data_IF_145922571082
#
_entry.id   IF_145922571082
#
_cell.length_a   1.000
_cell.length_b   1.000
_cell.length_c   1.000
_cell.angle_alpha   90.00
_cell.angle_beta   90.00
_cell.angle_gamma   90.00
#
_symmetry.space_group_name_H-M   'P 1'
#
loop_
_entity.id
_entity.type
_entity.pdbx_description
1 polymer ?
#
# COMPACT_ATOMS: atom_id res chain seq x y z
N UNK A 1 40.14 4.71 -52.44
CA UNK A 1 38.55 4.11 -51.77
C UNK A 1 39.62 4.08 -50.33
N UNK A 2 38.62 4.51 -49.10
CA UNK A 2 39.10 4.05 -48.02
C UNK A 2 37.66 3.49 -47.55
N UNK A 3 37.56 2.37 -47.05
CA UNK A 3 36.28 1.44 -46.92
C UNK A 3 35.63 1.93 -45.31
N UNK A 4 34.65 2.47 -45.35
CA UNK A 4 34.33 3.26 -43.95
C UNK A 4 33.64 2.29 -43.44
N UNK A 5 34.08 1.84 -42.12
CA UNK A 5 33.53 0.49 -41.20
C UNK A 5 31.90 0.79 -40.58
N UNK A 6 31.50 -0.17 -41.21
CA UNK A 6 29.78 -0.33 -40.57
C UNK A 6 30.58 -0.57 -39.10
N UNK A 7 29.69 -0.30 -38.32
CA UNK A 7 29.79 -0.47 -36.67
C UNK A 7 28.79 -1.24 -36.53
N UNK A 8 29.21 -2.76 -36.38
CA UNK A 8 27.61 -3.30 -35.81
C UNK A 8 26.99 -3.03 -34.36
N UNK A 9 25.87 -2.10 -34.30
CA UNK A 9 25.62 -2.30 -33.12
C UNK A 9 25.23 -3.54 -32.04
N UNK A 10 24.37 -4.47 -32.86
CA UNK A 10 23.79 -5.81 -32.61
C UNK A 10 24.72 -5.96 -31.39
N UNK A 11 25.74 -6.31 -31.53
CA UNK A 11 26.60 -6.84 -30.41
C UNK A 11 26.90 -5.96 -29.10
N UNK A 12 26.52 -4.72 -29.35
CA UNK A 12 26.82 -4.18 -28.14
C UNK A 12 25.54 -3.88 -26.69
N UNK A 13 24.21 -4.19 -27.23
CA UNK A 13 23.02 -4.41 -26.90
C UNK A 13 23.26 -5.63 -26.23
N UNK A 14 23.60 -6.77 -27.06
CA UNK A 14 22.79 -8.18 -26.30
C UNK A 14 24.50 -8.83 -25.24
N UNK A 15 25.57 -7.92 -25.28
CA UNK A 15 26.77 -7.71 -24.11
C UNK A 15 26.25 -7.14 -22.94
N UNK A 16 25.30 -5.97 -23.10
CA UNK A 16 25.15 -5.75 -22.17
C UNK A 16 23.61 -6.18 -21.45
N UNK A 17 22.92 -6.85 -22.42
CA UNK A 17 22.12 -7.28 -21.67
C UNK A 17 22.63 -8.67 -20.94
N UNK A 18 23.46 -9.59 -21.21
CA UNK A 18 24.31 -10.30 -20.71
C UNK A 18 24.56 -9.67 -19.07
N UNK A 19 25.52 -8.56 -19.30
CA UNK A 19 26.24 -7.84 -17.82
C UNK A 19 24.82 -7.93 -17.29
N UNK A 20 24.18 -7.33 -17.02
CA UNK A 20 22.84 -7.29 -16.17
C UNK A 20 21.95 -8.76 -15.61
N UNK A 21 21.89 -9.87 -16.87
CA UNK A 21 21.52 -10.91 -16.28
C UNK A 21 22.95 -11.48 -15.08
N UNK A 22 23.46 -11.21 -15.43
CA UNK A 22 24.71 -11.73 -14.68
C UNK A 22 24.86 -11.15 -13.22
N UNK A 23 24.41 -9.83 -13.43
CA UNK A 23 24.75 -9.16 -11.95
C UNK A 23 23.54 -9.55 -11.36
N UNK A 24 22.24 -9.87 -12.06
CA UNK A 24 20.52 -10.18 -10.91
C UNK A 24 21.29 -11.40 -10.74
N UNK A 25 21.76 -12.56 -11.73
CA UNK A 25 22.16 -14.09 -10.96
C UNK A 25 23.09 -13.83 -9.66
N UNK A 26 24.10 -12.98 -9.55
CA UNK A 26 24.76 -12.68 -8.08
C UNK A 26 24.04 -11.79 -7.07
N UNK A 27 23.21 -11.12 -7.73
CA UNK A 27 22.45 -10.48 -6.40
C UNK A 27 21.28 -12.14 -5.73
N UNK A 28 20.85 -12.81 -6.29
CA UNK A 28 19.88 -14.12 -6.19
C UNK A 28 21.13 -15.03 -5.77
N UNK A 29 22.13 -14.81 -5.87
CA UNK A 29 22.93 -15.79 -5.35
C UNK A 29 24.05 -15.14 -3.57
N UNK A 30 23.51 -13.67 -3.59
CA UNK A 30 23.77 -13.04 -2.18
C UNK A 30 23.05 -13.55 -1.24
N UNK A 31 23.25 -13.59 0.00
CA UNK A 31 23.18 -14.38 1.29
C UNK A 31 21.56 -13.72 2.25
N UNK A 32 20.76 -12.71 1.17
CA UNK A 32 20.21 -11.54 1.85
C UNK A 32 18.86 -12.53 2.63
N UNK A 33 18.84 -14.27 1.67
CA UNK A 33 17.78 -14.52 2.50
C UNK A 33 18.66 -16.19 2.52
N UNK A 34 19.64 -15.82 4.20
CA UNK A 34 19.14 -17.15 4.89
C UNK A 34 18.15 -17.55 5.70
N UNK A 35 17.53 -18.58 4.90
CA UNK A 35 16.64 -19.34 5.53
C UNK A 35 16.88 -19.44 7.05
N UNK A 36 15.96 -19.19 8.20
CA UNK A 36 16.12 -19.02 9.71
C UNK A 36 17.12 -20.62 9.68
N UNK A 37 18.48 -20.39 9.98
CA UNK A 37 19.30 -21.64 10.63
C UNK A 37 18.26 -21.96 11.79
N UNK A 38 17.66 -22.81 12.20
CA UNK A 38 17.50 -23.78 13.50
C UNK A 38 18.35 -23.68 14.59
N UNK A 39 18.18 -23.12 15.00
CA UNK A 39 19.57 -22.98 16.15
C UNK A 39 19.43 -24.43 16.98
N UNK A 40 20.95 -25.32 16.35
CA UNK A 40 21.13 -26.38 16.82
C UNK A 40 21.81 -26.14 18.76
N UNK A 41 21.05 -26.00 19.15
CA UNK A 41 21.03 -26.15 20.65
C UNK A 41 21.25 -27.98 20.76
N UNK A 42 22.46 -27.87 21.45
CA UNK A 42 23.29 -28.75 21.78
C UNK A 42 22.49 -29.38 23.25
N UNK A 43 21.46 -30.27 23.46
CA UNK A 43 21.07 -30.67 24.57
C UNK A 43 21.09 -32.15 24.13
N UNK A 44 21.76 -32.74 24.78
CA UNK A 44 22.75 -33.85 25.16
C UNK A 44 21.30 -34.73 25.81
N UNK A 45 20.37 -35.82 25.48
CA UNK A 45 19.70 -36.27 25.99
C UNK A 45 19.35 -37.78 25.00
N UNK A 46 19.78 -39.30 25.81
CA UNK A 46 19.40 -40.27 25.47
C UNK A 46 17.97 -41.04 25.15
N UNK A 47 17.14 -40.97 24.13
CA UNK A 47 16.24 -41.85 24.10
C UNK A 47 15.92 -42.21 22.91
N UNK A 48 16.48 -43.49 22.34
CA UNK A 48 15.96 -44.71 21.49
C UNK A 48 14.12 -43.66 20.96
N UNK A 49 13.66 -43.52 19.84
CA UNK A 49 11.98 -43.84 19.50
C UNK A 49 12.37 -44.54 18.49
N UNK A 50 11.85 -45.33 18.85
CA UNK A 50 10.66 -46.48 18.19
C UNK A 50 9.93 -45.65 16.76
N UNK A 51 10.56 -46.08 15.35
CA UNK A 51 9.41 -45.53 14.20
C UNK A 51 8.36 -46.82 14.02
N UNK A 52 6.99 -46.24 14.55
CA UNK A 52 5.63 -46.59 14.00
C UNK A 52 5.33 -45.47 13.26
N UNK A 53 5.25 -45.92 12.04
CA UNK A 53 5.27 -45.06 10.85
C UNK A 53 4.02 -44.00 11.09
N UNK A 54 3.32 -43.61 12.29
CA UNK A 54 2.65 -42.55 12.27
C UNK A 54 3.15 -41.22 12.24
N UNK A 55 2.68 -40.45 11.59
CA UNK A 55 2.80 -39.11 11.00
C UNK A 55 3.12 -37.95 12.26
N UNK A 56 3.88 -37.25 13.03
CA UNK A 56 4.26 -36.61 14.02
C UNK A 56 2.93 -35.53 14.11
N UNK A 57 2.09 -35.23 15.33
CA UNK A 57 0.55 -34.69 15.46
C UNK A 57 1.15 -32.85 14.41
N UNK A 58 0.99 -32.29 13.84
CA UNK A 58 0.95 -31.27 13.40
C UNK A 58 0.61 -30.58 14.57
N UNK A 59 2.07 -30.07 15.14
CA UNK A 59 1.72 -29.02 16.39
C UNK A 59 1.73 -27.88 16.02
N UNK A 60 0.20 -27.47 16.25
CA UNK A 60 -0.49 -25.96 16.37
C UNK A 60 0.69 -25.29 17.29
N UNK A 61 1.31 -24.57 16.82
CA UNK A 61 2.24 -23.30 17.64
C UNK A 61 1.48 -22.26 17.25
N UNK A 62 0.55 -21.90 18.31
CA UNK A 62 -0.19 -20.47 18.59
C UNK A 62 0.86 -19.88 18.97
N UNK A 63 1.89 -18.89 17.88
CA UNK A 63 2.19 -17.94 18.24
C UNK A 63 1.64 -16.86 19.28
N UNK A 64 2.33 -16.83 20.48
CA UNK A 64 2.07 -15.70 21.68
C UNK A 64 2.34 -14.26 20.61
N UNK A 65 1.15 -13.48 20.67
CA UNK A 65 1.32 -11.92 20.19
C UNK A 65 2.54 -11.41 20.85
N UNK A 66 3.40 -11.10 19.91
CA UNK A 66 5.21 -10.40 20.57
C UNK A 66 4.41 -8.94 20.57
N UNK A 67 4.50 -8.88 22.32
CA UNK A 67 4.23 -7.51 23.24
C UNK A 67 5.03 -6.46 22.65
N UNK A 68 6.61 -6.45 22.45
CA UNK A 68 7.64 -5.61 21.51
C UNK A 68 6.64 -5.01 20.30
N UNK A 69 5.37 -5.66 19.72
CA UNK A 69 5.22 -5.31 18.23
C UNK A 69 3.91 -4.59 18.13
N UNK A 70 2.73 -4.96 19.30
CA UNK A 70 1.76 -4.11 20.10
C UNK A 70 2.36 -2.95 20.34
N UNK A 71 3.44 -2.83 21.18
CA UNK A 71 3.99 -1.62 21.47
C UNK A 71 4.10 -0.76 20.39
N UNK A 72 5.63 -1.26 19.20
CA UNK A 72 5.65 -0.67 18.11
C UNK A 72 4.42 -0.02 16.92
N UNK A 73 3.28 -0.66 17.31
CA UNK A 73 2.03 -0.33 16.57
C UNK A 73 1.37 0.44 17.10
N UNK A 74 1.42 0.83 18.65
CA UNK A 74 0.87 1.98 19.12
C UNK A 74 1.52 3.14 19.12
N UNK A 75 3.21 2.67 19.06
CA UNK A 75 3.65 4.30 19.15
C UNK A 75 3.44 4.78 17.69
N UNK A 76 3.29 3.85 16.76
CA UNK A 76 3.12 4.66 15.02
C UNK A 76 1.59 5.02 15.21
N UNK A 77 0.25 4.42 15.92
CA UNK A 77 -0.53 5.38 16.29
C UNK A 77 -0.61 6.78 17.05
N UNK A 78 -0.31 6.52 17.98
CA UNK A 78 0.03 7.89 18.88
C UNK A 78 0.84 8.97 18.04
N UNK A 79 2.01 8.80 17.43
CA UNK A 79 2.73 9.32 17.08
C UNK A 79 2.38 10.29 15.56
N UNK A 80 1.17 9.39 14.67
CA UNK A 80 0.39 10.05 13.95
C UNK A 80 -0.95 10.73 14.20
N UNK A 81 -1.53 10.80 15.25
CA UNK A 81 -2.67 11.48 15.88
C UNK A 81 -1.78 13.20 16.56
N UNK A 82 -0.64 12.84 16.82
CA UNK A 82 -0.10 13.87 17.29
C UNK A 82 0.62 14.78 16.38
N UNK A 83 0.86 14.22 15.22
CA UNK A 83 1.21 15.00 14.08
C UNK A 83 0.20 15.37 13.49
N UNK A 84 -1.15 14.94 12.89
CA UNK A 84 -1.51 15.63 12.48
C UNK A 84 -3.09 16.02 12.96
N UNK A 85 -3.10 15.91 14.28
CA UNK A 85 -3.97 16.73 15.19
C UNK A 85 -4.38 17.87 15.03
N UNK A 86 -3.56 19.01 14.51
CA UNK A 86 -3.84 19.88 14.06
C UNK A 86 -4.41 20.57 12.44
N UNK A 87 -4.18 19.28 12.01
CA UNK A 87 -5.26 19.48 10.95
C UNK A 87 -6.42 19.19 10.74
N UNK A 88 -7.26 18.42 11.66
CA UNK A 88 -8.13 18.27 12.03
C UNK A 88 -8.91 19.57 12.11
N UNK A 89 -8.61 20.89 12.43
CA UNK A 89 -9.48 21.98 12.19
C UNK A 89 -9.08 22.90 11.07
N UNK A 90 -8.35 22.41 10.16
CA UNK A 90 -8.15 23.00 9.01
C UNK A 90 -8.64 23.26 8.10
N UNK A 91 -9.42 24.39 7.42
CA UNK A 91 -10.30 24.46 6.83
C UNK A 91 -10.15 24.00 5.54
N UNK A 92 -11.32 23.47 4.57
CA UNK A 92 -10.75 23.40 3.07
C UNK A 92 -9.90 24.38 2.34
N UNK A 93 -8.89 23.85 1.63
CA UNK A 93 -7.94 24.59 0.47
C UNK A 93 -7.76 23.41 -0.47
N UNK A 94 -7.11 24.39 -1.48
CA UNK A 94 -6.52 23.89 -3.28
C UNK A 94 -7.66 22.90 -3.35
N UNK A 95 -7.31 21.99 -4.20
CA UNK A 95 -8.36 20.80 -4.91
C UNK A 95 -9.75 20.80 -3.75
N UNK A 96 -9.48 20.92 -2.47
CA UNK A 96 -11.27 20.66 -1.32
C UNK A 96 -11.90 21.47 -1.66
N UNK A 97 -11.57 22.55 -2.81
CA UNK A 97 -12.59 23.51 -3.20
C UNK A 97 -13.27 23.13 -4.60
N UNK A 98 -12.72 22.33 -5.16
CA UNK A 98 -13.21 21.86 -6.42
C UNK A 98 -13.79 20.47 -5.77
N UNK A 99 -13.23 19.88 -5.09
CA UNK A 99 -13.63 18.60 -5.07
C UNK A 99 -14.79 18.09 -3.75
N UNK A 100 -14.99 18.86 -3.10
CA UNK A 100 -15.63 18.99 -1.96
C UNK A 100 -16.64 20.36 -2.00
N UNK A 101 -16.44 21.68 -2.05
CA UNK A 101 -16.98 22.42 -1.63
C UNK A 101 -17.84 23.00 -2.91
N UNK A 102 -17.15 22.69 -4.14
CA UNK A 102 -17.80 23.56 -5.46
C UNK A 102 -18.44 22.16 -6.59
N UNK A 103 -18.19 20.51 -5.69
CA UNK A 103 -18.84 19.87 -6.01
C UNK A 103 -20.32 19.63 -5.95
N UNK A 104 -21.02 19.80 -7.42
CA UNK A 104 -22.51 19.01 -6.84
C UNK A 104 -22.95 17.80 -6.68
N UNK A 105 -21.59 16.95 -7.16
CA UNK A 105 -21.92 16.02 -7.29
C UNK A 105 -22.24 14.28 -5.93
N UNK A 106 -21.32 15.55 -4.81
CA UNK A 106 -21.60 14.56 -3.71
C UNK A 106 -22.36 15.32 -2.68
N UNK A 107 -23.02 16.39 -2.72
CA UNK A 107 -24.15 16.40 -2.17
C UNK A 107 -25.63 15.47 -2.37
N UNK A 108 -26.07 15.12 -3.32
CA UNK A 108 -27.18 14.23 -3.43
C UNK A 108 -26.85 12.42 -3.40
N UNK A 109 -27.15 11.66 -2.34
CA UNK A 109 -27.36 10.31 -2.67
C UNK A 109 -28.01 9.76 -3.72
N UNK A 110 -28.50 10.81 -4.39
CA UNK A 110 -29.83 9.78 -5.75
C UNK A 110 -28.69 9.73 -6.88
N UNK A 111 -28.84 8.95 -7.39
CA UNK A 111 -28.32 8.50 -8.49
C UNK A 111 -26.54 8.41 -8.12
N UNK A 112 -26.34 7.48 -7.01
CA UNK A 112 -24.78 7.68 -7.03
C UNK A 112 -23.75 6.86 -7.81
N UNK A 113 -24.56 6.15 -8.11
CA UNK A 113 -23.78 4.96 -9.42
C UNK A 113 -23.37 5.47 -10.62
N UNK A 114 -24.65 6.13 -11.15
CA UNK A 114 -24.10 7.67 -12.16
C UNK A 114 -22.97 8.78 -12.05
N UNK A 115 -23.11 9.15 -10.82
CA UNK A 115 -21.59 9.77 -10.07
C UNK A 115 -20.54 9.57 -9.83
N UNK A 116 -20.53 8.41 -9.43
CA UNK A 116 -19.23 7.80 -8.90
C UNK A 116 -18.65 7.48 -10.51
N UNK A 117 -19.20 6.58 -11.47
CA UNK A 117 -19.03 6.18 -12.64
C UNK A 117 -19.74 7.05 -14.20
N UNK A 118 -18.89 7.81 -13.61
CA UNK A 118 -19.10 8.88 -15.20
C UNK A 118 -18.76 7.81 -16.60
N UNK A 119 -19.72 7.92 -17.61
CA UNK A 119 -18.62 7.56 -18.86
C UNK A 119 -17.89 8.49 -19.58
N UNK A 120 -16.90 8.27 -19.90
CA UNK A 120 -15.68 9.03 -20.23
C UNK A 120 -16.66 10.13 -21.39
N UNK A 121 -16.22 11.21 -21.36
CA UNK A 121 -17.35 12.09 -22.46
C UNK A 121 -16.09 13.88 -22.53
N UNK A 122 -15.74 13.54 -23.82
CA UNK A 122 -14.78 14.50 -23.89
C UNK A 122 -15.35 16.11 -23.57
N UNK A 123 -17.02 16.30 -23.75
CA UNK A 123 -17.43 17.27 -22.74
C UNK A 123 -17.33 17.44 -21.28
N UNK A 124 -17.48 16.12 -20.45
CA UNK A 124 -17.05 16.05 -19.55
C UNK A 124 -15.78 16.39 -18.48
N UNK A 125 -14.82 17.38 -18.76
CA UNK A 125 -13.80 18.22 -18.12
C UNK A 125 -14.04 18.95 -17.82
N UNK A 126 -15.20 18.85 -16.64
CA UNK A 126 -15.33 19.38 -15.56
C UNK A 126 -14.41 19.32 -14.15
N UNK A 127 -13.08 20.62 -14.12
CA UNK A 127 -12.13 19.97 -12.47
C UNK A 127 -13.32 19.96 -11.43
N UNK A 128 -14.27 19.94 -11.20
CA UNK A 128 -15.46 20.39 -10.66
C UNK A 128 -16.49 18.88 -10.41
N UNK A 129 -15.85 17.92 -11.03
CA UNK A 129 -17.08 16.89 -11.29
C UNK A 129 -15.59 15.88 -10.36
N UNK A 130 -16.87 14.67 -9.88
CA UNK A 130 -16.03 13.12 -9.99
C UNK A 130 -15.06 13.05 -10.84
N UNK A 131 -14.29 12.48 -10.70
CA UNK A 131 -13.20 11.69 -11.38
C UNK A 131 -13.33 10.25 -11.41
N UNK A 132 -13.48 9.38 -12.64
CA UNK A 132 -14.40 8.20 -12.43
C UNK A 132 -13.45 7.14 -12.26
N UNK A 133 -11.91 7.49 -11.77
CA UNK A 133 -11.06 6.40 -11.52
C UNK A 133 -10.25 6.41 -9.91
N UNK A 134 -11.74 7.76 -9.03
CA UNK A 134 -11.42 6.99 -7.94
C UNK A 134 -12.73 7.26 -7.33
N UNK A 135 -13.45 6.32 -7.67
CA UNK A 135 -15.15 6.19 -7.19
C UNK A 135 -15.07 5.95 -5.68
N UNK A 136 -14.23 5.46 -4.96
CA UNK A 136 -14.28 5.07 -3.66
C UNK A 136 -13.68 6.64 -2.69
N UNK A 137 -13.01 7.16 -3.45
CA UNK A 137 -12.79 8.56 -2.52
C UNK A 137 -14.28 9.96 -3.13
N UNK A 138 -14.83 9.38 -3.35
CA UNK A 138 -16.25 10.37 -4.03
C UNK A 138 -17.23 10.18 -3.12
N UNK A 139 -16.77 8.43 -2.86
CA UNK A 139 -18.03 7.73 -1.92
C UNK A 139 -18.34 7.99 -0.59
N UNK A 140 -16.62 8.17 0.26
CA UNK A 140 -16.53 8.67 1.00
C UNK A 140 -16.86 10.12 1.13
N UNK A 141 -16.63 10.63 0.28
CA UNK A 141 -16.88 12.52 0.29
C UNK A 141 -18.26 12.40 0.64
N UNK A 142 -19.45 11.96 -0.35
CA UNK A 142 -20.84 11.82 -0.31
C UNK A 142 -21.16 11.53 0.79
N UNK A 143 -20.62 10.56 1.74
CA UNK A 143 -20.98 10.01 2.90
C UNK A 143 -20.43 10.91 4.43
N UNK A 144 -19.65 11.78 4.06
CA UNK A 144 -18.73 12.83 4.88
C UNK A 144 -20.10 14.05 4.89
N UNK A 145 -20.16 14.59 3.33
CA UNK A 145 -21.20 15.63 3.34
C UNK A 145 -22.54 15.26 3.39
N UNK A 146 -22.92 13.70 3.62
CA UNK A 146 -23.93 13.48 3.99
C UNK A 146 -24.63 13.32 5.63
N UNK A 147 -23.36 12.94 6.62
CA UNK A 147 -23.49 13.65 7.63
C UNK A 147 -23.14 14.64 8.06
N UNK A 148 -22.07 15.16 8.02
CA UNK A 148 -21.32 16.09 8.71
C UNK A 148 -21.37 17.78 7.40
N UNK A 149 -22.12 17.61 6.29
CA UNK A 149 -22.00 18.56 5.49
C UNK A 149 -20.56 19.27 5.33
N UNK A 150 -20.58 20.91 4.90
CA UNK A 150 -19.35 20.97 4.84
C UNK A 150 -18.47 21.18 5.90
N UNK A 151 -18.53 20.39 7.09
CA UNK A 151 -17.67 20.36 8.34
C UNK A 151 -16.48 19.95 8.13
N UNK A 152 -15.05 20.71 7.91
CA UNK A 152 -13.88 19.83 7.39
C UNK A 152 -13.35 18.85 8.27
N UNK A 153 -14.00 18.45 9.46
CA UNK A 153 -13.46 17.78 10.79
C UNK A 153 -13.66 16.54 10.40
N UNK A 154 -14.39 16.19 10.07
CA UNK A 154 -15.57 14.83 9.56
C UNK A 154 -14.29 14.09 8.27
N UNK A 155 -14.20 15.32 7.45
CA UNK A 155 -13.29 14.66 6.43
C UNK A 155 -11.67 14.71 6.72
N UNK A 156 -11.34 15.15 7.72
CA UNK A 156 -9.74 15.20 8.22
C UNK A 156 -9.74 13.76 9.44
N UNK A 157 -11.21 13.51 9.91
CA UNK A 157 -10.76 12.76 10.88
C UNK A 157 -10.83 11.09 10.03
N UNK A 158 -11.73 11.06 9.03
CA UNK A 158 -11.83 10.08 8.16
C UNK A 158 -10.21 9.70 7.31
N UNK A 159 -9.50 10.37 6.99
CA UNK A 159 -8.22 10.63 6.36
C UNK A 159 -7.22 10.33 7.57
N UNK A 160 -7.31 10.61 8.07
CA UNK A 160 -6.57 10.38 9.85
C UNK A 160 -6.75 8.81 10.03
N UNK A 161 -8.29 8.37 10.14
CA UNK A 161 -8.06 6.92 10.03
C UNK A 161 -7.34 5.50 8.92
N UNK A 162 -7.71 6.26 7.77
CA UNK A 162 -7.18 5.93 6.80
C UNK A 162 -5.69 6.08 6.79
N UNK A 163 -4.85 7.14 7.40
CA UNK A 163 -3.57 7.03 7.55
C UNK A 163 -2.86 5.83 8.36
N UNK A 164 -3.92 6.01 9.67
CA UNK A 164 -3.50 4.89 10.55
C UNK A 164 -3.54 3.72 9.82
N UNK A 165 -4.69 3.24 9.16
CA UNK A 165 -4.51 2.05 8.94
C UNK A 165 -3.32 1.73 7.71
N UNK A 166 -3.03 2.81 7.22
CA UNK A 166 -2.23 2.38 5.96
C UNK A 166 -0.20 1.85 6.83
N UNK A 167 -0.40 2.49 8.15
CA UNK A 167 1.08 2.79 8.57
C UNK A 167 1.29 1.62 9.10
N UNK A 168 0.22 0.63 9.37
CA UNK A 168 0.24 -0.52 10.46
C UNK A 168 0.30 -1.59 9.71
#
# INVERSE_FOLDING_TARGET
MNSVGVINYNNIEIQQGFSIINSMKKLLKSNWFTPLEKTNDKIGGKSREVNDGSMPPLRNTIRKPNSLMGFAIGLVVIATIIVYHNSLKAPFIFDDMAKIVNNPDIQQLSNLKTKLIYKYSENNKVFERNDPSRPLVYLTFTLNYYFGKLNPFGYHLFNLIIHIFNAI
#
